data_IF_132532016609
#
_entry.id   IF_132532016609
#
_cell.length_a   1.000
_cell.length_b   1.000
_cell.length_c   1.000
_cell.angle_alpha   90.00
_cell.angle_beta   90.00
_cell.angle_gamma   90.00
#
_symmetry.space_group_name_H-M   'P 1'
#
loop_
_entity.id
_entity.type
_entity.pdbx_description
1 polymer ?
#
# COMPACT_ATOMS: atom_id res chain seq x y z
N UNK A 1 12.15 -10.54 10.44
CA UNK A 1 12.07 -9.06 10.79
C UNK A 1 12.81 -9.13 12.39
N UNK A 2 13.22 -10.30 13.01
CA UNK A 2 14.26 -9.79 14.15
C UNK A 2 15.82 -9.02 13.48
N UNK A 3 16.12 -9.10 12.27
CA UNK A 3 17.14 -8.58 11.55
C UNK A 3 16.97 -7.25 11.29
N UNK A 4 15.54 -6.78 11.21
CA UNK A 4 15.63 -5.72 10.43
C UNK A 4 15.75 -4.61 11.87
N UNK A 5 14.82 -5.13 13.13
CA UNK A 5 15.02 -4.74 14.53
C UNK A 5 16.32 -4.39 14.85
N UNK A 6 17.20 -5.28 14.81
CA UNK A 6 18.95 -5.13 15.43
C UNK A 6 19.35 -4.31 14.35
N UNK A 7 19.09 -3.48 13.03
CA UNK A 7 20.02 -2.57 12.27
C UNK A 7 19.10 -1.48 12.23
N UNK A 8 18.27 -1.04 12.88
CA UNK A 8 17.40 0.15 12.64
C UNK A 8 16.10 0.42 11.78
N UNK A 9 15.97 -0.69 11.15
CA UNK A 9 14.96 -0.33 10.05
C UNK A 9 13.70 -0.30 10.43
N UNK A 10 13.17 -0.20 11.15
CA UNK A 10 11.84 0.25 11.58
C UNK A 10 11.39 1.48 12.44
N UNK A 11 10.97 2.57 12.13
CA UNK A 11 10.58 3.86 12.90
C UNK A 11 9.42 3.52 13.75
N UNK A 12 9.18 3.44 14.98
CA UNK A 12 8.09 3.29 15.46
C UNK A 12 7.57 4.24 15.59
N UNK A 13 7.64 4.85 15.72
CA UNK A 13 7.32 6.66 15.95
C UNK A 13 6.25 6.95 14.50
N UNK A 14 7.03 6.84 13.41
CA UNK A 14 6.23 6.36 12.18
C UNK A 14 4.82 5.40 12.10
N UNK A 15 5.28 4.09 12.56
CA UNK A 15 4.33 3.35 12.81
C UNK A 15 2.83 3.53 13.67
N UNK A 16 3.08 4.56 14.88
CA UNK A 16 2.06 5.35 15.63
C UNK A 16 1.43 6.25 14.86
N UNK A 17 2.48 7.09 14.45
CA UNK A 17 1.99 8.82 13.95
C UNK A 17 0.91 8.52 12.56
N UNK A 18 1.61 7.65 11.78
CA UNK A 18 0.92 7.13 10.48
C UNK A 18 -0.36 6.25 10.65
N UNK A 19 0.51 5.06 11.37
CA UNK A 19 -0.48 3.80 11.30
C UNK A 19 -1.97 3.74 12.27
N UNK A 20 -1.91 4.66 13.10
CA UNK A 20 -2.77 5.21 13.50
C UNK A 20 -4.09 5.44 13.04
N UNK A 21 -3.60 6.88 12.61
CA UNK A 21 -4.65 7.15 11.29
C UNK A 21 -5.46 6.62 10.96
N UNK A 22 -4.33 6.05 9.72
CA UNK A 22 -4.45 4.98 8.66
C UNK A 22 -5.69 3.48 9.08
N UNK A 23 -5.48 2.56 9.90
CA UNK A 23 -5.77 1.90 10.35
C UNK A 23 -7.55 2.38 10.73
N UNK A 24 -7.68 3.82 12.07
CA UNK A 24 -9.01 4.48 11.90
C UNK A 24 -9.52 4.79 10.63
N UNK A 25 -9.03 4.94 9.78
CA UNK A 25 -9.49 5.67 8.37
C UNK A 25 -10.15 4.54 7.04
N UNK A 26 -8.74 3.64 7.68
CA UNK A 26 -9.90 2.30 6.70
C UNK A 26 -10.97 1.73 7.21
N UNK A 27 -11.10 1.47 8.61
CA UNK A 27 -12.27 0.82 9.36
C UNK A 27 -13.36 1.76 8.86
N UNK A 28 -13.09 3.12 9.09
CA UNK A 28 -14.67 4.05 8.74
C UNK A 28 -15.13 3.62 7.16
N UNK A 29 -14.11 3.75 6.66
CA UNK A 29 -14.16 4.00 5.48
C UNK A 29 -15.37 3.06 4.73
N UNK A 30 -14.49 1.22 5.39
CA UNK A 30 -15.07 -0.11 5.42
C UNK A 30 -16.37 -0.27 5.65
N UNK A 31 -16.64 0.12 6.83
CA UNK A 31 -17.35 0.13 7.60
C UNK A 31 -18.85 0.56 7.58
N UNK A 32 -18.70 2.21 7.11
CA UNK A 32 -19.44 3.24 6.80
C UNK A 32 -19.83 3.81 5.34
N UNK A 33 -18.66 4.08 4.84
CA UNK A 33 -18.59 4.46 3.27
C UNK A 33 -18.77 3.52 2.09
N UNK A 34 -18.03 2.27 2.19
CA UNK A 34 -18.09 1.46 1.43
C UNK A 34 -19.68 0.78 0.69
N UNK A 35 -20.40 0.42 1.83
CA UNK A 35 -22.25 0.39 1.70
C UNK A 35 -22.73 0.97 1.32
N UNK A 36 -22.74 2.42 2.16
CA UNK A 36 -23.45 3.10 1.07
C UNK A 36 -23.26 3.48 -0.48
N UNK A 37 -22.07 3.13 -0.89
CA UNK A 37 -21.70 3.69 -1.92
C UNK A 37 -22.45 2.73 -3.38
N UNK A 38 -23.23 3.40 -4.52
CA UNK A 38 -23.85 2.24 -5.15
C UNK A 38 -23.16 1.79 -5.96
N UNK A 39 -23.90 0.56 -6.38
CA UNK A 39 -23.01 -0.55 -7.59
C UNK A 39 -22.44 -0.22 -8.52
N UNK A 40 -23.28 1.35 -8.86
CA UNK A 40 -23.20 1.95 -10.38
C UNK A 40 -22.94 3.67 -9.65
N UNK A 41 -21.43 3.52 -10.15
CA UNK A 41 -21.30 5.11 -9.24
C UNK A 41 -21.92 6.38 -10.83
N UNK A 42 -21.68 6.23 -11.55
CA UNK A 42 -22.07 7.25 -12.91
C UNK A 42 -21.60 6.10 -14.29
N UNK A 43 -22.82 6.98 -15.68
CA UNK A 43 -22.73 6.39 -16.42
C UNK A 43 -21.64 7.47 -17.69
N UNK A 44 -21.27 6.82 -18.06
CA UNK A 44 -20.31 7.89 -19.44
C UNK A 44 -20.29 7.21 -20.65
N UNK A 45 -21.79 8.00 -21.65
CA UNK A 45 -22.57 7.25 -22.73
C UNK A 45 -23.29 6.05 -22.44
N UNK A 46 -22.73 4.93 -23.19
CA UNK A 46 -23.60 3.50 -22.19
C UNK A 46 -22.69 2.92 -21.97
N UNK A 47 -21.77 3.23 -21.08
CA UNK A 47 -20.59 2.63 -20.43
C UNK A 47 -21.10 3.23 -18.74
N UNK A 48 -21.81 1.66 -18.10
CA UNK A 48 -21.56 1.69 -16.62
C UNK A 48 -20.45 1.91 -15.97
N UNK A 49 -19.72 2.98 -15.32
CA UNK A 49 -18.81 3.10 -14.02
C UNK A 49 -19.10 2.08 -12.79
N UNK A 50 -18.78 1.22 -12.40
CA UNK A 50 -18.87 0.20 -11.19
C UNK A 50 -18.39 0.73 -10.67
N UNK A 51 -18.55 0.74 -9.25
CA UNK A 51 -17.96 1.31 -7.85
C UNK A 51 -16.61 0.37 -7.86
N UNK A 52 -16.23 -0.88 -8.30
CA UNK A 52 -14.62 -1.19 -8.69
C UNK A 52 -14.14 -0.71 -9.87
N UNK A 53 -14.29 -0.32 -10.99
CA UNK A 53 -13.63 0.40 -11.92
C UNK A 53 -13.45 1.86 -11.74
N UNK A 54 -14.25 2.66 -10.44
CA UNK A 54 -14.49 3.83 -10.20
C UNK A 54 -13.03 3.61 -8.52
N UNK A 55 -12.86 2.96 -8.22
CA UNK A 55 -11.82 2.75 -6.79
C UNK A 55 -10.87 2.21 -6.98
N UNK A 56 -10.62 1.37 -8.38
CA UNK A 56 -9.30 0.53 -9.31
C UNK A 56 -8.84 1.70 -9.62
N UNK A 57 -9.30 2.63 -10.83
CA UNK A 57 -9.07 3.40 -11.47
C UNK A 57 -8.99 4.77 -10.82
N UNK A 58 -9.20 5.06 -9.56
CA UNK A 58 -8.28 6.22 -8.62
C UNK A 58 -7.13 5.50 -8.18
N UNK A 59 -7.38 4.51 -7.56
CA UNK A 59 -6.07 3.93 -7.19
C UNK A 59 -5.12 3.88 -8.18
N UNK A 60 -5.31 3.48 -9.23
CA UNK A 60 -4.37 3.34 -11.02
C UNK A 60 -3.54 5.09 -10.81
N UNK A 61 -4.52 6.32 -10.89
CA UNK A 61 -4.11 7.72 -10.60
C UNK A 61 -3.33 7.79 -9.82
N UNK A 62 -3.14 7.44 -8.53
CA UNK A 62 -2.11 7.61 -7.50
C UNK A 62 -0.77 6.61 -7.76
N UNK A 63 -1.34 5.70 -7.94
CA UNK A 63 0.02 4.77 -8.15
C UNK A 63 0.92 5.42 -9.32
N UNK A 64 0.39 5.75 -10.66
CA UNK A 64 1.30 5.94 -11.43
C UNK A 64 2.37 7.02 -11.06
N UNK A 65 2.48 8.19 -10.60
CA UNK A 65 2.85 9.13 -10.23
C UNK A 65 3.92 9.13 -8.94
N UNK A 66 3.18 8.34 -8.01
CA UNK A 66 3.83 7.46 -6.99
C UNK A 66 5.42 6.40 -7.71
N UNK A 67 4.79 5.76 -8.89
CA UNK A 67 5.89 4.69 -9.50
C UNK A 67 6.67 5.61 -10.48
N UNK A 68 6.45 6.35 -11.14
CA UNK A 68 7.64 7.72 -11.27
C UNK A 68 7.85 8.15 -10.78
N UNK A 69 7.60 8.84 -10.11
CA UNK A 69 8.74 9.27 -8.64
C UNK A 69 9.64 8.68 -8.23
N UNK A 70 9.47 7.74 -7.98
CA UNK A 70 10.36 6.33 -7.46
C UNK A 70 11.67 5.65 -8.49
N UNK A 71 11.28 6.08 -9.83
CA UNK A 71 12.12 5.56 -10.83
C UNK A 71 12.94 7.02 -11.22
N UNK A 72 12.52 8.17 -11.00
CA UNK A 72 13.23 9.04 -11.63
C UNK A 72 13.92 9.82 -10.92
N UNK A 73 14.07 9.98 -9.67
CA UNK A 73 14.49 10.97 -8.52
C UNK A 73 16.25 10.41 -8.55
N UNK A 74 16.61 11.32 -9.06
CA UNK A 74 17.94 11.36 -8.92
C UNK A 74 18.71 11.06 -7.79
N UNK A 75 20.16 10.46 -7.84
CA UNK A 75 21.13 9.82 -6.90
C UNK A 75 20.49 10.75 -5.75
N UNK A 76 19.83 10.50 -4.68
CA UNK A 76 19.67 11.44 -3.42
C UNK A 76 20.50 10.66 -2.59
N UNK A 77 21.80 11.65 -2.44
CA UNK A 77 23.13 11.51 -1.97
C UNK A 77 22.64 11.34 -0.52
N UNK A 78 22.69 9.97 0.13
CA UNK A 78 22.45 9.76 1.23
C UNK A 78 23.68 9.78 2.49
N UNK A 79 24.50 10.92 1.31
CA UNK A 79 25.80 11.63 2.35
C UNK A 79 25.20 12.57 3.17
N UNK A 80 24.32 12.99 3.61
CA UNK A 80 23.73 13.52 5.12
C UNK A 80 23.88 12.59 6.04
N UNK A 81 25.04 12.12 6.56
CA UNK A 81 24.78 12.05 8.13
C UNK A 81 24.81 13.45 8.61
N UNK A 82 23.43 14.02 8.74
CA UNK A 82 22.62 14.51 9.71
C UNK A 82 22.23 13.98 11.15
N UNK A 83 23.31 14.64 12.16
CA UNK A 83 23.08 14.21 13.32
C UNK A 83 22.37 15.81 13.77
N UNK A 84 21.05 16.18 12.11
CA UNK A 84 19.79 16.77 12.40
C UNK A 84 19.04 15.71 12.99
N UNK A 85 18.34 15.75 14.36
CA UNK A 85 17.04 15.55 14.50
C UNK A 85 15.93 16.08 13.43
N UNK A 86 15.24 14.86 13.02
CA UNK A 86 14.54 14.89 12.05
C UNK A 86 13.26 15.87 12.59
N UNK A 87 12.97 16.85 12.01
CA UNK A 87 11.94 17.26 12.20
C UNK A 87 10.85 16.83 11.70
N UNK A 88 10.06 15.55 12.32
CA UNK A 88 9.19 15.26 11.41
C UNK A 88 7.76 16.12 11.26
N UNK A 89 7.59 16.67 10.65
CA UNK A 89 5.99 17.71 10.18
C UNK A 89 4.92 16.13 10.87
N UNK A 90 4.92 16.15 12.08
CA UNK A 90 4.03 15.00 12.38
C UNK A 90 2.25 15.11 11.93
N UNK A 91 2.03 16.74 11.63
CA UNK A 91 0.73 16.80 11.17
C UNK A 91 0.58 16.21 9.63
N UNK A 92 1.79 16.47 8.22
CA UNK A 92 1.99 15.81 7.87
C UNK A 92 1.70 14.68 7.41
N UNK A 93 2.84 13.92 8.74
CA UNK A 93 1.79 12.11 8.20
C UNK A 93 0.96 12.15 8.63
N UNK A 94 0.25 12.22 9.69
CA UNK A 94 -1.01 12.14 10.22
C UNK A 94 -2.03 11.89 8.72
N UNK A 95 -2.26 13.40 7.88
CA UNK A 95 -2.89 13.62 6.86
C UNK A 95 -2.57 12.59 5.93
N UNK A 96 -1.37 12.43 5.96
CA UNK A 96 -0.79 10.87 4.57
C UNK A 96 -1.53 9.76 5.07
N UNK A 97 -1.56 9.40 6.36
CA UNK A 97 -2.35 8.29 6.79
C UNK A 97 -3.61 8.05 7.16
N UNK A 98 -4.40 9.35 6.95
CA UNK A 98 -5.84 9.68 6.78
C UNK A 98 -6.24 9.19 5.22
N UNK A 99 -5.50 9.73 4.51
CA UNK A 99 -5.26 9.59 2.90
C UNK A 99 -5.71 8.29 2.54
N UNK A 100 -3.99 8.09 2.74
CA UNK A 100 -3.61 6.24 2.68
C UNK A 100 -4.91 5.49 3.04
N UNK A 101 -5.27 5.71 4.31
CA UNK A 101 -6.11 4.88 5.11
C UNK A 101 -7.59 5.06 4.31
N UNK A 102 -8.19 6.11 4.37
CA UNK A 102 -9.31 6.19 2.63
C UNK A 102 -8.92 5.50 1.72
N UNK A 103 -8.30 6.15 0.80
CA UNK A 103 -7.75 5.38 -0.69
C UNK A 103 -7.82 3.63 -0.46
N UNK A 104 -6.80 3.19 0.68
CA UNK A 104 -6.90 1.41 0.78
C UNK A 104 -8.46 0.97 1.16
N UNK A 105 -8.85 1.51 2.53
CA UNK A 105 -9.87 1.31 2.28
C UNK A 105 -11.17 1.22 1.70
N UNK A 106 -11.28 1.86 0.70
CA UNK A 106 -12.23 1.43 -0.66
C UNK A 106 -11.48 0.30 -1.53
N UNK A 107 -10.47 0.51 -1.83
CA UNK A 107 -9.53 -0.66 -2.55
C UNK A 107 -9.78 -1.71 -2.22
N UNK A 108 -9.92 -2.14 -0.43
CA UNK A 108 -9.69 -3.16 0.31
C UNK A 108 -8.61 -3.76 0.02
N UNK A 109 -7.41 -3.75 -1.08
CA UNK A 109 -6.48 -4.37 -1.12
C UNK A 109 -5.70 -4.11 -0.05
N UNK A 110 -5.60 -3.94 1.69
CA UNK A 110 -4.82 -3.63 2.16
C UNK A 110 -3.74 -2.02 2.08
N UNK A 111 -3.77 -2.08 1.35
CA UNK A 111 -2.64 -1.04 0.57
C UNK A 111 -1.26 -1.18 1.14
N UNK A 112 -0.59 -1.85 1.37
CA UNK A 112 0.62 -1.86 1.78
C UNK A 112 2.41 -1.23 0.97
N UNK A 113 1.42 -1.39 -0.39
CA UNK A 113 2.41 -0.99 -1.32
C UNK A 113 2.19 0.65 -1.37
N UNK A 114 1.28 1.29 -1.32
CA UNK A 114 1.37 2.96 -1.39
C UNK A 114 1.61 3.42 0.02
N UNK A 115 1.33 2.24 0.97
CA UNK A 115 2.51 2.98 2.15
C UNK A 115 4.04 3.02 2.07
N UNK A 116 4.24 2.67 0.89
CA UNK A 116 5.75 2.42 0.87
C UNK A 116 6.41 3.76 0.35
N UNK A 117 6.37 3.83 -0.98
CA UNK A 117 6.17 5.41 -1.60
C UNK A 117 5.92 6.58 -0.74
N UNK A 118 4.79 6.70 -0.22
CA UNK A 118 4.04 7.51 0.75
C UNK A 118 5.57 7.77 2.27
N UNK A 119 5.44 7.14 3.02
CA UNK A 119 6.24 7.46 3.93
C UNK A 119 7.89 7.88 3.17
N UNK A 120 8.67 7.09 2.21
CA UNK A 120 9.52 7.90 1.76
C UNK A 120 9.72 9.11 1.24
N UNK A 121 8.48 9.69 0.68
CA UNK A 121 8.28 11.38 0.43
C UNK A 121 8.57 11.82 1.00
N UNK A 122 7.59 11.65 2.04
CA UNK A 122 6.81 12.46 2.80
C UNK A 122 8.32 12.95 4.51
N UNK A 123 8.39 11.48 4.51
CA UNK A 123 9.24 11.14 5.63
C UNK A 123 10.74 11.37 5.75
N UNK A 124 10.76 11.28 4.63
CA UNK A 124 12.61 11.16 3.86
C UNK A 124 13.29 10.14 4.55
N UNK A 125 12.50 8.99 4.85
CA UNK A 125 12.99 7.78 5.49
C UNK A 125 14.11 7.01 4.31
N UNK A 126 14.88 6.03 4.80
CA UNK A 126 15.36 5.38 3.91
C UNK A 126 14.50 4.55 3.03
N UNK A 127 14.53 3.97 2.16
CA UNK A 127 13.62 3.13 1.31
C UNK A 127 13.48 1.62 2.08
N UNK A 128 15.00 1.23 2.99
CA UNK A 128 14.95 0.37 3.75
C UNK A 128 13.99 0.52 5.23
N UNK A 129 14.04 1.57 5.56
CA UNK A 129 13.17 1.95 6.70
C UNK A 129 11.80 1.91 6.20
N UNK A 130 11.81 2.50 5.25
CA UNK A 130 10.38 2.63 4.65
C UNK A 130 9.47 1.12 4.61
N UNK A 131 10.11 0.31 3.84
CA UNK A 131 9.62 -0.91 3.75
C UNK A 131 9.47 -1.46 5.00
N UNK A 132 10.50 -1.44 5.95
CA UNK A 132 10.68 -2.35 7.25
C UNK A 132 9.07 -1.50 8.23
N UNK A 133 8.96 -0.25 8.10
CA UNK A 133 7.87 0.37 8.82
C UNK A 133 6.36 0.30 8.08
N UNK A 134 6.72 0.01 6.97
CA UNK A 134 5.49 -0.25 6.48
C UNK A 134 4.89 -1.55 6.56
N UNK A 135 5.84 -2.71 6.46
CA UNK A 135 5.42 -4.35 6.76
C UNK A 135 4.78 -4.22 8.20
N UNK A 136 5.02 -3.20 9.19
CA UNK A 136 4.92 -3.05 10.57
C UNK A 136 3.29 -2.62 10.32
N UNK A 137 2.85 -1.31 9.90
CA UNK A 137 1.95 -0.88 9.61
C UNK A 137 0.90 -1.93 9.09
N UNK A 138 1.22 -2.73 7.83
CA UNK A 138 0.42 -3.25 7.02
C UNK A 138 -0.11 -4.81 7.93
N UNK A 139 0.79 -5.19 8.71
CA UNK A 139 0.48 -6.33 9.43
C UNK A 139 -0.46 -5.88 10.73
N UNK A 140 -0.04 -4.86 11.36
CA UNK A 140 -1.44 -4.34 12.10
C UNK A 140 -2.56 -4.27 11.74
N UNK A 141 -2.32 -3.51 10.91
CA UNK A 141 -3.74 -3.19 9.97
C UNK A 141 -4.52 -4.75 9.32
N UNK A 142 -3.81 -5.94 8.60
CA UNK A 142 -4.21 -6.76 8.12
C UNK A 142 -5.04 -7.64 9.51
N UNK A 143 -4.05 -7.86 10.64
CA UNK A 143 -4.86 -8.60 11.90
C UNK A 143 -6.18 -8.04 12.42
N UNK A 144 -5.80 -6.54 12.26
CA UNK A 144 -6.88 -5.99 13.14
C UNK A 144 -8.46 -6.03 11.84
N UNK A 145 -7.72 -6.17 10.55
CA UNK A 145 -9.19 -6.40 9.56
C UNK A 145 -9.68 -7.28 9.55
N UNK A 146 -8.74 -8.22 9.88
CA UNK A 146 -8.90 -10.13 9.75
C UNK A 146 -9.80 -10.42 10.71
N UNK A 147 -9.41 -9.96 12.48
CA UNK A 147 -9.97 -10.86 13.42
C UNK A 147 -11.29 -9.70 13.66
N UNK A 148 -11.33 -7.96 13.28
CA UNK A 148 -12.25 -7.62 14.01
C UNK A 148 -13.62 -7.36 12.46
N UNK A 149 -12.86 -7.56 11.75
CA UNK A 149 -13.83 -7.87 10.21
C UNK A 149 -14.01 -9.17 9.80
N UNK A 150 -13.36 -9.37 9.11
CA UNK A 150 -13.58 -10.45 7.60
C UNK A 150 -13.87 -11.68 8.64
N UNK A 151 -13.24 -12.30 9.27
CA UNK A 151 -13.56 -13.64 10.04
C UNK A 151 -14.50 -13.88 10.94
N UNK A 152 -15.27 -12.76 11.25
CA UNK A 152 -17.02 -13.00 11.84
C UNK A 152 -18.46 -13.04 10.84
N UNK A 153 -17.73 -12.30 9.71
CA UNK A 153 -18.70 -11.93 9.10
C UNK A 153 -18.69 -13.42 7.59
N UNK A 154 -17.34 -13.39 7.72
CA UNK A 154 -17.52 -14.67 5.64
C UNK A 154 -17.30 -15.90 6.10
N UNK A 155 -17.39 -16.55 5.78
CA UNK A 155 -16.99 -18.48 5.84
C UNK A 155 -15.35 -18.30 4.98
N UNK A 156 -14.30 -18.81 5.87
CA UNK A 156 -13.01 -18.75 5.76
C UNK A 156 -13.10 -19.99 4.96
N UNK A 157 -12.62 -19.77 3.58
CA UNK A 157 -11.67 -21.21 3.19
C UNK A 157 -10.27 -21.31 3.51
N UNK A 158 -10.28 -22.47 4.73
CA UNK A 158 -9.13 -22.63 5.25
C UNK A 158 -8.17 -23.64 4.36
N UNK A 159 -8.71 -24.33 3.51
CA UNK A 159 -7.92 -25.12 2.15
C UNK A 159 -6.91 -24.04 1.12
N UNK A 160 -8.01 -23.12 1.24
CA UNK A 160 -7.10 -22.17 -0.05
C UNK A 160 -6.73 -21.08 0.60
N UNK A 161 -6.51 -20.65 1.62
CA UNK A 161 -6.12 -19.61 2.92
C UNK A 161 -4.39 -20.00 3.00
N UNK A 162 -4.43 -21.53 3.79
CA UNK A 162 -3.29 -22.21 4.51
C UNK A 162 -2.22 -22.27 3.46
N UNK A 163 -2.83 -22.27 2.52
CA UNK A 163 -1.11 -23.09 1.17
C UNK A 163 -0.81 -21.65 0.67
N UNK A 164 -1.52 -20.45 -0.01
CA UNK A 164 -1.45 -19.31 -0.03
C UNK A 164 -0.41 -18.74 0.81
N UNK A 165 -0.96 -18.43 2.32
CA UNK A 165 0.09 -17.96 3.01
C UNK A 165 1.19 -18.50 3.57
N UNK A 166 1.27 -19.91 3.34
CA UNK A 166 2.50 -20.92 3.07
C UNK A 166 3.37 -20.32 2.39
N UNK A 167 3.04 -19.71 0.81
CA UNK A 167 3.79 -19.06 -0.74
C UNK A 167 4.12 -17.61 -0.53
N UNK A 168 2.87 -17.25 0.42
CA UNK A 168 3.70 -15.85 0.74
C UNK A 168 4.75 -15.56 2.06
N UNK A 169 4.63 -16.39 2.98
CA UNK A 169 5.41 -16.65 4.12
C UNK A 169 7.23 -16.91 3.25
N UNK A 170 7.23 -17.92 2.57
CA UNK A 170 8.38 -18.11 1.26
C UNK A 170 8.59 -16.75 0.79
N UNK A 171 8.18 -16.33 0.29
CA UNK A 171 8.39 -15.41 -0.65
C UNK A 171 8.96 -14.13 0.26
N UNK A 172 8.15 -13.90 1.18
CA UNK A 172 9.13 -13.02 2.31
C UNK A 172 10.16 -13.21 2.93
N UNK A 173 10.31 -14.49 3.09
CA UNK A 173 12.31 -14.90 3.53
C UNK A 173 13.41 -14.44 1.83
N UNK A 174 12.68 -15.21 0.77
CA UNK A 174 13.03 -14.96 -0.83
C UNK A 174 13.61 -13.34 -0.49
N UNK A 175 12.85 -12.48 -0.29
CA UNK A 175 12.44 -11.32 -0.83
C UNK A 175 13.65 -10.63 0.16
N UNK A 176 13.32 -11.02 1.77
CA UNK A 176 14.16 -10.27 2.50
C UNK A 176 15.68 -10.60 2.07
N UNK A 177 16.33 -12.02 1.89
CA UNK A 177 17.35 -12.12 1.74
C UNK A 177 17.96 -11.58 0.66
N UNK A 178 17.49 -11.11 -0.56
CA UNK A 178 17.48 -10.77 -1.83
C UNK A 178 17.68 -9.31 -1.23
N UNK A 179 17.15 -8.84 -0.69
CA UNK A 179 16.36 -7.11 -0.44
C UNK A 179 18.14 -6.63 0.22
N UNK A 180 18.84 -7.99 1.02
CA UNK A 180 19.90 -7.43 1.52
C UNK A 180 21.25 -7.05 0.31
N UNK A 181 21.31 -7.27 -0.89
CA UNK A 181 22.04 -7.83 -1.50
C UNK A 181 21.85 -6.16 -2.66
N UNK A 182 21.23 -5.36 -2.78
CA UNK A 182 20.79 -4.77 -3.14
C UNK A 182 20.53 -3.13 -2.60
N UNK A 183 21.31 -2.13 -3.12
CA UNK A 183 21.68 -0.85 -2.56
C UNK A 183 19.83 -0.08 -2.58
N UNK A 184 20.21 0.60 -1.82
CA UNK A 184 18.59 1.59 -1.53
C UNK A 184 18.29 2.04 -2.92
N UNK A 185 18.82 2.62 -3.53
CA UNK A 185 19.08 3.22 -4.92
C UNK A 185 17.87 2.29 -6.06
N UNK A 186 18.77 1.00 -6.35
CA UNK A 186 18.57 -0.12 -7.13
C UNK A 186 16.80 -0.71 -6.51
N UNK A 187 16.94 -0.82 -5.41
CA UNK A 187 15.45 -1.26 -4.13
C UNK A 187 14.52 -0.04 -4.49
N UNK A 188 14.93 1.04 -4.26
CA UNK A 188 13.58 2.20 -4.82
C UNK A 188 13.19 1.76 -6.11
N UNK A 189 14.17 1.71 -7.16
CA UNK A 189 13.56 1.59 -8.76
C UNK A 189 13.03 0.22 -9.14
N UNK A 190 13.30 -0.56 -8.64
CA UNK A 190 12.81 -1.98 -8.53
C UNK A 190 11.12 -1.75 -8.16
N UNK A 191 11.47 -1.55 -6.67
CA UNK A 191 10.04 -0.99 -6.24
C UNK A 191 8.84 -0.64 -7.39
N UNK A 192 9.52 1.20 -7.59
CA UNK A 192 8.55 2.21 -8.74
C UNK A 192 8.49 1.05 -9.93
N UNK A 193 9.31 0.34 -10.90
CA UNK A 193 9.11 -0.81 -11.67
C UNK A 193 7.77 -1.47 -11.46
N UNK A 194 8.05 -2.30 -10.15
CA UNK A 194 7.10 -3.09 -9.39
C UNK A 194 5.51 -2.05 -9.93
N UNK A 195 5.88 -1.38 -8.93
CA UNK A 195 3.94 -0.62 -9.12
C UNK A 195 3.66 -0.12 -10.35
N UNK A 196 4.41 0.17 -11.48
CA UNK A 196 3.97 0.79 -12.43
C UNK A 196 3.11 -0.10 -13.29
N UNK A 197 4.50 -1.77 -13.18
CA UNK A 197 3.61 -3.00 -14.06
C UNK A 197 1.94 -3.55 -13.02
N UNK A 198 2.25 -3.29 -12.18
CA UNK A 198 0.82 -3.51 -11.53
C UNK A 198 -0.50 -2.24 -11.94
N UNK A 199 -0.13 -1.16 -12.09
CA UNK A 199 -1.12 -0.09 -12.44
C UNK A 199 -1.24 -0.83 -13.62
N UNK A 200 -0.22 -1.10 -14.41
CA UNK A 200 -0.91 -1.14 -15.66
C UNK A 200 -1.34 -2.79 -15.97
N UNK A 201 -1.35 -3.08 -15.33
CA UNK A 201 -2.19 -5.06 -14.82
C UNK A 201 -3.74 -4.33 -14.98
N UNK A 202 -3.46 -3.61 -13.57
CA UNK A 202 -4.87 -3.09 -13.10
C UNK A 202 -5.87 -2.65 -14.53
N UNK A 203 -4.91 -2.00 -15.16
CA UNK A 203 -5.79 -1.18 -15.89
C UNK A 203 -6.21 -2.03 -17.52
N UNK A 204 -5.64 -3.15 -17.58
CA UNK A 204 -5.49 -4.00 -18.84
C UNK A 204 -6.47 -4.80 -17.97
N UNK A 205 -6.90 -5.55 -17.11
CA UNK A 205 -8.00 -6.32 -15.90
C UNK A 205 -8.89 -5.56 -15.97
N UNK A 206 -9.02 -4.34 -15.66
CA UNK A 206 -10.50 -3.85 -15.48
C UNK A 206 -10.95 -3.05 -16.28
N UNK A 207 -10.41 -2.60 -17.12
CA UNK A 207 -10.74 -1.13 -18.76
C UNK A 207 -10.90 -2.09 -19.82
N UNK A 208 -10.28 -3.02 -19.77
CA UNK A 208 -9.75 -3.75 -21.15
C UNK A 208 -10.15 -5.70 -21.27
N UNK A 209 -10.27 -5.95 -20.56
CA UNK A 209 -10.23 -7.62 -20.05
C UNK A 209 -11.48 -8.21 -19.64
N UNK A 210 -12.58 -6.54 -18.68
CA UNK A 210 -13.57 -7.00 -17.49
C UNK A 210 -14.65 -7.10 -19.16
N UNK A 211 -15.87 -8.32 -19.24
CA UNK A 211 -16.76 -8.38 -19.90
C UNK A 211 -17.86 -7.28 -19.86
N UNK A 212 -18.04 -7.22 -18.82
CA UNK A 212 -19.04 -5.99 -18.79
C UNK A 212 -18.79 -4.75 -18.75
N UNK A 213 -17.20 -4.24 -19.64
CA UNK A 213 -17.05 -2.95 -20.32
C UNK A 213 -17.20 -3.40 -21.51
N UNK A 214 -16.88 -5.19 -22.38
CA UNK A 214 -16.87 -5.30 -23.83
C UNK A 214 -17.94 -5.53 -24.53
N UNK A 215 -19.06 -5.65 -23.62
CA UNK A 215 -20.48 -6.10 -23.77
C UNK A 215 -21.58 -5.44 -24.09
N UNK A 216 -21.42 -3.80 -23.76
CA UNK A 216 -22.08 -3.33 -24.17
C UNK A 216 -22.01 -2.17 -24.70
#
# INVERSE_FOLDING_TARGET
IRDRFQKGYIDFKVVFIFGLPAILSVTVVRSFLVPILPDILFQIGDIPITRRMGVLGLFTIIMLPAAYSMIKVPKYNVQRKSTKKFSYNYLLIIIEGIVIGVVTGFVGAGGGFLIIPALFFLTKIDIKTAIGTSMVIVTLKSLIGFFLGDSLFMPIDWSFLLPFTGFAIFGVFIGNYLGNYFSNSKLRKLFGCFIFVMAGFIIYMEFIANPDFVLN
#
